data_IF_830335534219
#
_entry.id   IF_830335534219
#
_cell.length_a   1.000
_cell.length_b   1.000
_cell.length_c   1.000
_cell.angle_alpha   90.00
_cell.angle_beta   90.00
_cell.angle_gamma   90.00
#
_symmetry.space_group_name_H-M   'P 1'
#
loop_
_entity.id
_entity.type
_entity.pdbx_description
1 polymer ?
#
# COMPACT_ATOMS: atom_id res chain seq x y z
N UNK A 1 -19.71 -39.61 47.09
CA UNK A 1 -18.86 -39.95 45.35
C UNK A 1 -19.23 -38.24 45.10
N UNK A 2 -18.67 -37.68 44.48
CA UNK A 2 -18.72 -36.23 44.29
C UNK A 2 -18.77 -36.02 42.75
N UNK A 3 -19.42 -36.06 42.17
CA UNK A 3 -19.05 -35.77 40.56
C UNK A 3 -18.47 -34.63 40.28
N UNK A 4 -17.25 -34.62 39.58
CA UNK A 4 -16.71 -33.62 38.90
C UNK A 4 -17.34 -33.16 37.99
N UNK A 5 -17.79 -31.98 38.28
CA UNK A 5 -18.51 -30.81 37.44
C UNK A 5 -17.12 -30.24 36.44
N UNK A 6 -16.82 -30.78 35.45
CA UNK A 6 -16.01 -30.31 34.68
C UNK A 6 -16.05 -29.21 33.66
N UNK A 7 -15.94 -27.99 34.15
CA UNK A 7 -15.92 -26.81 33.30
C UNK A 7 -15.58 -26.89 32.09
N UNK A 8 -15.83 -27.63 31.18
CA UNK A 8 -15.23 -27.44 29.26
C UNK A 8 -16.38 -26.60 29.34
N UNK A 9 -16.27 -25.01 29.18
CA UNK A 9 -16.74 -23.91 28.55
C UNK A 9 -15.95 -24.05 27.18
N UNK A 10 -17.18 -24.70 26.47
CA UNK A 10 -16.85 -24.58 25.14
C UNK A 10 -16.83 -23.26 24.75
N UNK A 11 -15.24 -23.12 24.48
CA UNK A 11 -14.87 -22.09 23.45
C UNK A 11 -15.08 -21.13 22.18
N UNK A 12 -16.31 -22.84 21.70
CA UNK A 12 -16.51 -22.12 20.61
C UNK A 12 -17.41 -21.17 20.26
N UNK A 13 -16.87 -20.12 20.42
CA UNK A 13 -17.27 -18.46 19.97
C UNK A 13 -17.50 -18.18 18.74
N UNK A 14 -18.28 -18.30 18.12
CA UNK A 14 -18.51 -17.88 16.34
C UNK A 14 -17.74 -16.72 16.04
N UNK A 15 -16.28 -17.03 16.00
CA UNK A 15 -15.87 -15.91 15.43
C UNK A 15 -15.86 -15.43 14.23
N UNK A 16 -16.80 -14.58 13.93
CA UNK A 16 -17.55 -13.72 12.65
C UNK A 16 -16.49 -12.49 11.99
N UNK A 17 -15.67 -12.68 11.12
CA UNK A 17 -15.10 -12.34 10.33
C UNK A 17 -15.63 -11.38 9.91
N UNK A 18 -16.53 -10.51 9.56
CA UNK A 18 -17.15 -8.94 9.16
C UNK A 18 -17.68 -8.09 10.54
N UNK A 19 -16.82 -7.02 10.17
CA UNK A 19 -17.50 -6.02 11.37
C UNK A 19 -18.77 -5.09 9.98
N UNK A 20 -20.03 -4.60 10.20
CA UNK A 20 -20.70 -3.82 9.47
C UNK A 20 -21.14 -2.91 10.12
N UNK A 21 -20.79 -1.72 9.58
CA UNK A 21 -21.25 -0.12 10.02
C UNK A 21 -22.06 0.85 8.97
N UNK A 22 -23.52 0.85 9.92
CA UNK A 22 -24.20 1.69 9.14
C UNK A 22 -24.64 3.19 9.95
N UNK A 23 -24.64 3.90 9.64
CA UNK A 23 -24.54 5.28 9.79
C UNK A 23 -26.08 6.17 9.01
N UNK A 24 -27.03 6.68 9.71
CA UNK A 24 -27.83 7.96 9.24
C UNK A 24 -27.30 9.31 10.15
N UNK A 25 -26.74 9.62 9.00
CA UNK A 25 -26.04 11.30 9.07
C UNK A 25 -27.17 11.94 8.94
N UNK A 26 -27.74 13.55 9.50
CA UNK A 26 -28.43 14.32 8.84
C UNK A 26 -27.36 15.85 8.66
N UNK A 27 -27.16 16.26 7.54
CA UNK A 27 -26.49 17.78 7.07
C UNK A 27 -27.11 18.79 6.91
N UNK A 28 -26.73 19.55 7.79
CA UNK A 28 -27.51 20.74 7.31
C UNK A 28 -27.32 21.47 5.61
N UNK A 29 -28.00 22.43 4.97
CA UNK A 29 -27.64 22.91 3.82
C UNK A 29 -26.50 23.20 3.37
N UNK A 30 -25.79 21.77 2.30
CA UNK A 30 -24.62 22.36 2.09
C UNK A 30 -24.33 21.16 0.88
N UNK A 31 -23.43 21.62 0.17
CA UNK A 31 -22.79 21.33 -1.19
C UNK A 31 -21.90 20.35 -1.03
N UNK A 32 -21.69 19.18 -0.06
CA UNK A 32 -20.92 18.70 0.67
C UNK A 32 -20.05 17.73 -0.55
N UNK A 33 -20.69 17.67 -2.00
CA UNK A 33 -19.83 16.47 -3.02
C UNK A 33 -20.18 16.92 -4.44
N UNK A 34 -19.80 17.60 -5.31
CA UNK A 34 -20.20 18.62 -6.64
C UNK A 34 -19.58 17.38 -7.48
N UNK A 35 -19.85 17.43 -8.87
CA UNK A 35 -19.63 16.54 -9.83
C UNK A 35 -19.28 17.95 -10.73
N UNK A 36 -18.47 17.96 -11.69
CA UNK A 36 -17.80 18.30 -12.92
C UNK A 36 -18.21 19.77 -13.26
N UNK A 37 -19.66 20.32 -13.05
CA UNK A 37 -20.75 21.44 -12.84
C UNK A 37 -20.63 21.96 -12.23
N UNK A 38 -20.24 21.93 -11.33
CA UNK A 38 -20.51 22.35 -9.87
C UNK A 38 -21.44 21.70 -8.83
N UNK A 39 -22.45 21.16 -9.60
CA UNK A 39 -23.84 20.92 -8.94
C UNK A 39 -23.49 19.69 -7.75
N UNK A 40 -24.42 19.46 -6.89
CA UNK A 40 -24.36 18.71 -5.78
C UNK A 40 -24.82 17.01 -6.72
N UNK A 41 -23.94 15.94 -6.28
CA UNK A 41 -24.02 15.28 -6.93
C UNK A 41 -25.28 14.12 -6.62
N UNK A 42 -25.91 13.52 -7.30
CA UNK A 42 -27.20 13.35 -7.29
C UNK A 42 -27.05 11.82 -7.40
N UNK A 43 -28.40 10.81 -6.76
CA UNK A 43 -28.48 9.00 -7.38
C UNK A 43 -29.93 9.16 -7.56
N UNK A 44 -30.73 8.18 -8.44
CA UNK A 44 -32.16 8.50 -8.21
C UNK A 44 -32.84 6.64 -7.42
N UNK A 45 -33.18 7.13 -6.40
CA UNK A 45 -33.18 5.78 -5.52
C UNK A 45 -34.87 5.76 -5.09
N UNK A 46 -35.36 4.95 -5.23
CA UNK A 46 -36.92 4.47 -5.21
C UNK A 46 -37.98 5.32 -5.98
N UNK A 47 -37.35 6.24 -7.10
CA UNK A 47 -38.15 6.78 -8.01
C UNK A 47 -38.10 7.77 -7.63
N UNK A 48 -37.26 8.77 -6.69
CA UNK A 48 -36.53 9.92 -5.91
C UNK A 48 -35.03 10.13 -6.62
N UNK A 49 -34.68 11.31 -6.47
CA UNK A 49 -33.29 11.73 -6.35
C UNK A 49 -33.24 12.58 -5.14
N UNK A 50 -31.81 11.97 -5.18
CA UNK A 50 -31.14 11.75 -3.30
C UNK A 50 -30.09 12.43 -3.49
N UNK A 51 -29.44 13.44 -2.71
CA UNK A 51 -27.89 13.77 -3.03
C UNK A 51 -27.22 12.29 -2.21
N UNK A 52 -26.50 12.65 -2.99
CA UNK A 52 -24.82 11.39 -2.49
C UNK A 52 -23.78 11.62 -2.97
N UNK A 53 -23.16 11.34 -1.61
CA UNK A 53 -21.38 11.70 -1.22
C UNK A 53 -21.00 10.36 -1.91
N UNK A 54 -20.06 10.49 -2.28
CA UNK A 54 -19.41 9.60 -3.54
C UNK A 54 -18.63 8.77 -1.87
N UNK A 55 -18.65 7.49 -2.80
CA UNK A 55 -17.70 6.86 -1.24
C UNK A 55 -15.81 6.80 -1.29
N UNK A 56 -15.36 7.54 -2.79
CA UNK A 56 -14.16 8.15 -2.55
C UNK A 56 -14.20 9.65 -1.87
N UNK A 57 -15.11 9.98 -1.95
CA UNK A 57 -14.94 11.40 -1.00
C UNK A 57 -15.18 11.14 0.74
N UNK A 58 -15.72 10.43 1.05
CA UNK A 58 -15.58 9.82 2.23
C UNK A 58 -14.63 9.24 2.96
N UNK A 59 -14.21 8.50 1.90
CA UNK A 59 -13.30 7.48 1.96
C UNK A 59 -11.44 8.44 2.10
N UNK A 60 -11.17 9.41 1.55
CA UNK A 60 -10.51 10.79 1.53
C UNK A 60 -10.93 11.29 2.48
N UNK A 61 -11.87 11.83 2.94
CA UNK A 61 -11.99 12.70 3.92
C UNK A 61 -11.51 12.19 5.67
N UNK A 62 -11.80 10.89 5.92
CA UNK A 62 -11.63 9.80 6.76
C UNK A 62 -9.94 9.66 6.42
N UNK A 63 -8.96 9.65 5.27
CA UNK A 63 -7.70 8.93 5.21
C UNK A 63 -6.68 9.99 5.77
N UNK A 64 -7.05 11.63 5.17
CA UNK A 64 -6.67 12.85 5.58
C UNK A 64 -7.03 13.56 7.15
N UNK A 65 -7.91 12.92 8.19
CA UNK A 65 -8.64 13.56 8.95
C UNK A 65 -7.21 13.04 9.97
N UNK A 66 -7.11 14.25 10.70
CA UNK A 66 -5.95 13.95 12.26
C UNK A 66 -5.86 12.95 12.94
N UNK A 67 -7.27 12.63 13.07
CA UNK A 67 -7.66 11.24 13.88
C UNK A 67 -7.18 9.94 13.37
N UNK A 68 -7.14 10.12 11.99
CA UNK A 68 -7.48 8.90 11.31
C UNK A 68 -5.57 8.75 11.29
N UNK A 69 -5.01 9.63 11.10
CA UNK A 69 -3.53 9.77 10.83
C UNK A 69 -2.87 9.50 12.34
N UNK A 70 -3.32 9.98 13.02
CA UNK A 70 -2.74 9.70 14.79
C UNK A 70 -2.63 7.80 15.09
N UNK A 71 -4.68 7.66 14.96
CA UNK A 71 -4.60 6.47 15.19
C UNK A 71 -3.55 5.16 13.99
N UNK A 72 -3.65 5.56 13.15
CA UNK A 72 -2.46 4.56 12.27
C UNK A 72 -1.11 5.16 11.71
N UNK A 73 -0.92 5.49 12.73
CA UNK A 73 0.63 6.65 12.64
C UNK A 73 1.82 5.15 12.32
N UNK A 74 2.46 5.29 11.39
CA UNK A 74 3.26 4.41 10.97
C UNK A 74 2.86 3.08 10.29
N UNK A 75 1.66 3.07 9.92
CA UNK A 75 0.66 2.06 9.19
C UNK A 75 0.42 2.57 7.97
N UNK A 76 0.23 4.30 7.70
CA UNK A 76 -0.47 4.97 6.86
C UNK A 76 0.36 4.67 5.05
N UNK A 77 0.20 3.53 4.59
CA UNK A 77 0.63 3.29 3.18
C UNK A 77 0.88 4.65 1.91
N UNK A 78 2.08 4.89 1.70
CA UNK A 78 2.49 5.76 0.47
C UNK A 78 2.31 5.82 -0.56
N UNK A 79 1.25 6.21 -1.43
CA UNK A 79 0.92 6.47 -2.72
C UNK A 79 2.00 6.82 -3.70
N UNK A 80 3.34 6.11 -4.68
CA UNK A 80 4.47 6.68 -5.05
C UNK A 80 4.43 5.37 -5.87
N UNK A 81 5.46 6.41 -6.99
CA UNK A 81 5.85 5.66 -8.55
C UNK A 81 7.66 5.20 -8.46
N UNK A 82 8.24 5.82 -6.95
CA UNK A 82 9.78 6.14 -6.99
C UNK A 82 9.99 5.28 -5.71
N UNK A 83 9.52 3.73 -5.45
CA UNK A 83 10.10 3.20 -4.78
C UNK A 83 11.84 2.88 -4.85
N UNK A 84 11.53 2.11 -6.45
CA UNK A 84 13.07 2.11 -7.06
C UNK A 84 14.06 2.62 -7.06
N UNK A 85 13.42 3.90 -7.41
CA UNK A 85 14.36 5.20 -7.59
C UNK A 85 15.18 5.82 -6.52
N UNK A 86 14.31 5.50 -4.77
CA UNK A 86 14.82 5.76 -3.78
C UNK A 86 16.12 4.75 -3.37
N UNK A 87 15.57 3.34 -3.82
CA UNK A 87 17.23 1.89 -3.30
C UNK A 87 18.06 2.06 -4.31
N UNK A 88 17.62 2.91 -5.52
CA UNK A 88 19.18 3.48 -7.07
C UNK A 88 19.51 4.55 -6.37
N UNK A 89 19.00 5.57 -5.57
CA UNK A 89 19.66 6.33 -5.12
C UNK A 89 20.89 5.84 -3.84
N UNK A 90 20.22 4.80 -2.70
CA UNK A 90 21.68 4.72 -1.57
C UNK A 90 22.15 3.68 -2.23
N UNK A 91 22.14 2.68 -3.51
CA UNK A 91 22.96 2.30 -4.42
C UNK A 91 23.98 3.68 -4.90
N UNK A 92 23.49 4.89 -5.39
CA UNK A 92 24.40 5.33 -6.19
C UNK A 92 25.55 6.36 -4.79
N UNK A 93 24.72 6.32 -3.99
CA UNK A 93 25.51 6.92 -3.06
C UNK A 93 26.67 6.26 -2.08
N UNK A 94 25.93 4.89 -2.03
CA UNK A 94 26.99 4.02 -2.05
C UNK A 94 28.33 3.67 -2.80
N UNK A 95 28.70 4.57 -3.79
CA UNK A 95 29.41 4.81 -4.77
C UNK A 95 29.07 3.68 -6.16
N UNK A 96 27.96 3.53 -6.02
CA UNK A 96 28.18 2.95 -7.50
C UNK A 96 27.44 3.49 -8.63
N UNK A 97 28.06 3.16 -9.88
CA UNK A 97 27.86 3.83 -10.90
C UNK A 97 26.02 4.17 -11.52
N UNK A 98 25.80 5.15 -11.48
CA UNK A 98 24.07 5.30 -11.54
C UNK A 98 23.50 4.39 -13.14
N UNK A 99 24.08 3.99 -13.98
CA UNK A 99 23.25 3.25 -14.95
C UNK A 99 23.79 1.66 -14.69
N UNK A 100 24.96 1.23 -13.96
CA UNK A 100 24.36 -0.06 -13.17
C UNK A 100 23.34 -0.35 -11.63
N UNK A 101 23.17 0.69 -10.96
CA UNK A 101 22.09 1.09 -9.80
C UNK A 101 20.97 1.22 -10.69
N UNK A 102 20.73 1.70 -11.54
CA UNK A 102 19.18 0.90 -11.99
C UNK A 102 18.95 -0.02 -13.14
N UNK A 103 19.89 -0.74 -13.34
CA UNK A 103 20.03 -2.37 -13.49
C UNK A 103 19.49 -2.79 -11.88
N UNK A 104 20.13 -2.96 -11.15
CA UNK A 104 20.19 -3.36 -10.23
C UNK A 104 18.89 -3.27 -9.46
N UNK A 105 18.53 -2.17 -9.62
CA UNK A 105 16.73 -2.19 -8.72
C UNK A 105 15.83 -2.52 -10.03
N UNK A 106 16.35 -2.78 -11.18
CA UNK A 106 15.36 -2.96 -12.44
C UNK A 106 13.98 -4.59 -11.99
N UNK A 107 14.65 -5.34 -11.26
CA UNK A 107 14.26 -6.21 -10.54
C UNK A 107 13.43 -6.04 -9.30
N UNK A 108 13.57 -4.72 -8.68
CA UNK A 108 12.53 -4.56 -7.50
C UNK A 108 11.83 -3.52 -8.19
N UNK A 109 11.51 -2.69 -9.10
CA UNK A 109 10.54 -1.94 -9.58
C UNK A 109 9.87 -3.21 -10.24
N UNK A 110 10.20 -3.87 -11.05
CA UNK A 110 9.28 -4.82 -11.46
C UNK A 110 8.56 -5.83 -10.85
N UNK A 111 8.97 -6.13 -9.51
CA UNK A 111 7.81 -6.46 -8.18
C UNK A 111 6.92 -5.80 -7.89
N UNK A 112 6.97 -4.53 -8.12
CA UNK A 112 5.51 -3.22 -7.67
C UNK A 112 4.96 -3.06 -9.49
N UNK A 113 5.33 -3.07 -10.21
CA UNK A 113 5.05 -2.60 -10.90
C UNK A 113 5.73 -2.62 -12.69
N UNK A 114 4.90 -1.72 -13.91
CA UNK A 114 5.82 -1.94 -15.18
C UNK A 114 6.91 -0.78 -14.50
N UNK A 115 8.12 -1.01 -14.98
CA UNK A 115 8.87 0.14 -15.07
C UNK A 115 8.80 1.11 -16.65
N UNK A 116 9.09 2.14 -16.31
CA UNK A 116 9.25 3.45 -17.08
C UNK A 116 11.14 3.09 -17.96
N UNK A 117 10.46 3.03 -19.38
CA UNK A 117 11.50 3.00 -20.63
C UNK A 117 12.06 4.29 -21.11
N UNK A 118 12.35 5.16 -20.40
CA UNK A 118 12.21 6.78 -21.41
C UNK A 118 14.15 6.37 -22.35
N UNK A 119 13.58 6.83 -23.22
CA UNK A 119 15.12 6.57 -24.57
C UNK A 119 15.82 7.45 -24.12
N UNK A 120 15.24 9.15 -23.59
CA UNK A 120 15.95 10.19 -23.13
C UNK A 120 15.21 10.79 -21.84
N UNK A 121 16.02 9.81 -21.01
CA UNK A 121 15.21 10.24 -19.47
C UNK A 121 16.02 11.81 -19.10
N UNK A 122 15.10 12.73 -18.41
CA UNK A 122 15.54 13.86 -18.02
C UNK A 122 16.36 13.60 -16.57
N UNK A 123 16.32 13.16 -16.34
CA UNK A 123 16.86 12.21 -14.79
C UNK A 123 17.75 10.88 -14.97
N UNK A 124 18.85 10.73 -14.27
CA UNK A 124 19.27 9.96 -14.50
C UNK A 124 19.00 8.17 -13.93
N UNK A 125 17.88 8.62 -13.07
CA UNK A 125 17.18 7.42 -12.21
C UNK A 125 15.61 7.21 -12.46
N UNK A 126 14.79 8.01 -13.95
CA UNK A 126 13.90 7.81 -14.31
C UNK A 126 13.61 6.76 -14.68
N UNK A 127 14.43 5.74 -15.04
CA UNK A 127 14.30 4.65 -15.59
C UNK A 127 14.18 3.37 -14.33
N UNK A 128 14.41 4.21 -12.84
CA UNK A 128 14.13 3.63 -12.00
C UNK A 128 12.50 3.03 -11.68
N UNK A 129 11.92 4.28 -12.31
CA UNK A 129 10.33 4.60 -11.55
C UNK A 129 9.43 3.37 -12.23
N UNK A 130 8.46 3.42 -11.61
CA UNK A 130 7.24 2.44 -12.49
C UNK A 130 6.39 3.35 -12.82
N UNK A 131 5.63 2.87 -13.91
CA UNK A 131 4.19 3.83 -14.63
C UNK A 131 3.48 4.06 -14.14
N UNK A 132 2.95 2.58 -13.20
CA UNK A 132 2.08 3.20 -12.41
C UNK A 132 1.87 3.17 -11.33
N UNK A 133 1.40 4.22 -10.28
CA UNK A 133 1.57 4.15 -8.82
C UNK A 133 1.00 3.33 -7.89
N UNK A 134 2.35 2.87 -6.80
CA UNK A 134 1.83 1.69 -5.88
C UNK A 134 1.50 2.54 -4.79
N UNK A 135 0.88 1.86 -4.07
CA UNK A 135 0.57 1.92 -2.49
C UNK A 135 1.30 0.56 -1.63
N UNK A 136 2.51 1.24 -0.87
CA UNK A 136 3.20 0.77 -0.07
C UNK A 136 3.29 1.10 1.13
N UNK A 137 3.80 0.00 2.17
CA UNK A 137 3.49 0.70 3.84
C UNK A 137 4.80 0.61 4.09
N UNK A 138 4.91 1.84 4.46
CA UNK A 138 6.50 1.70 5.48
C UNK A 138 7.08 1.08 6.20
N UNK A 139 6.58 -0.16 6.61
CA UNK A 139 7.68 -1.65 6.78
C UNK A 139 8.04 -2.11 5.12
N UNK A 140 7.07 -1.94 4.20
CA UNK A 140 7.59 -3.12 2.95
C UNK A 140 8.76 -1.53 2.51
N UNK A 141 8.42 -0.09 2.59
CA UNK A 141 9.37 0.33 2.09
C UNK A 141 10.99 0.32 2.65
N UNK A 142 10.98 0.29 4.40
CA UNK A 142 12.14 -0.05 4.71
C UNK A 142 13.03 -1.38 4.25
N UNK A 143 12.26 -2.33 3.98
CA UNK A 143 12.46 -3.65 3.71
C UNK A 143 13.03 -3.23 2.07
N UNK A 144 12.64 -2.39 1.07
CA UNK A 144 13.16 -2.37 -0.14
C UNK A 144 14.43 -1.29 0.18
N UNK A 145 14.43 -0.54 0.70
CA UNK A 145 16.01 0.25 1.67
C UNK A 145 17.06 -0.78 1.94
N UNK A 146 16.68 -1.61 3.17
CA UNK A 146 17.11 -2.56 3.54
C UNK A 146 17.95 -3.33 2.89
N UNK A 147 17.22 -3.87 1.77
CA UNK A 147 17.54 -4.88 0.62
C UNK A 147 18.59 -3.82 -0.09
N UNK A 148 18.34 -2.40 -0.89
CA UNK A 148 19.44 -1.88 -1.18
C UNK A 148 20.50 -1.50 -0.52
N UNK A 149 20.85 -1.20 0.60
CA UNK A 149 21.81 -1.47 1.67
C UNK A 149 22.71 -2.21 0.88
N UNK A 150 21.95 -4.05 1.32
CA UNK A 150 22.76 -5.30 1.35
C UNK A 150 23.27 -5.54 -0.19
N UNK A 151 22.84 -5.12 -1.07
CA UNK A 151 23.34 -4.97 -2.06
C UNK A 151 24.61 -4.04 -2.79
N UNK A 152 24.68 -2.69 -1.84
CA UNK A 152 25.27 -2.25 -2.09
C UNK A 152 26.88 -2.48 -1.77
N UNK A 153 26.65 -3.49 -0.16
CA UNK A 153 28.27 -4.18 0.29
C UNK A 153 28.21 -5.44 -0.59
N UNK A 154 27.36 -5.81 -1.15
CA UNK A 154 27.60 -7.29 -1.82
C UNK A 154 28.25 -6.73 -3.34
N UNK A 155 28.22 -5.42 -3.83
CA UNK A 155 28.01 -4.73 -5.14
C UNK A 155 27.42 -5.41 -6.51
N UNK A 156 26.29 -6.38 -6.28
CA UNK A 156 25.87 -7.32 -6.95
C UNK A 156 24.19 -6.89 -7.15
N UNK A 157 23.70 -7.31 -8.62
CA UNK A 157 22.55 -7.53 -9.42
C UNK A 157 21.48 -8.19 -8.55
N UNK A 158 20.42 -7.56 -8.30
CA UNK A 158 19.06 -8.07 -7.40
C UNK A 158 18.68 -9.70 -8.32
N UNK A 159 19.00 -10.79 -7.86
CA UNK A 159 18.80 -11.73 -8.73
C UNK A 159 16.74 -12.05 -8.44
N UNK A 160 16.82 -12.77 -9.07
CA UNK A 160 15.40 -12.75 -9.46
C UNK A 160 14.95 -14.60 -8.75
N UNK A 161 14.42 -14.09 -7.53
CA UNK A 161 14.05 -14.88 -6.65
C UNK A 161 12.44 -14.86 -6.94
N UNK A 162 11.70 -16.26 -7.58
CA UNK A 162 10.40 -15.93 -7.75
C UNK A 162 9.95 -15.96 -6.52
N UNK A 163 9.32 -14.61 -5.81
CA UNK A 163 8.32 -14.92 -4.36
C UNK A 163 6.64 -14.40 -4.96
N UNK A 164 5.91 -15.25 -4.98
CA UNK A 164 4.59 -14.93 -5.58
C UNK A 164 3.88 -13.72 -4.70
N UNK A 165 4.72 -12.49 -4.52
CA UNK A 165 4.15 -11.47 -4.61
C UNK A 165 3.07 -10.84 -5.29
N UNK A 166 1.88 -11.30 -5.24
CA UNK A 166 0.49 -10.70 -5.00
C UNK A 166 0.39 -9.63 -4.53
N UNK A 167 0.56 -8.68 -5.57
CA UNK A 167 0.07 -7.18 -5.55
C UNK A 167 -1.08 -7.86 -5.58
N UNK A 168 -1.80 -7.64 -4.77
CA UNK A 168 -3.56 -7.40 -4.83
C UNK A 168 -4.28 -6.24 -4.41
N UNK A 169 -3.90 -5.56 -5.80
CA UNK A 169 -5.00 -4.12 -5.03
C UNK A 169 -6.01 -4.91 -5.01
N UNK A 170 -6.28 -4.75 -3.74
CA UNK A 170 -7.76 -4.89 -2.72
C UNK A 170 -7.26 -4.42 -1.48
N UNK A 171 -8.18 -3.74 -0.64
CA UNK A 171 -8.02 -3.53 0.74
C UNK A 171 -9.11 -4.32 1.20
N UNK A 172 -8.48 -4.52 2.65
CA UNK A 172 -7.37 -4.56 3.26
C UNK A 172 -7.15 -6.08 3.82
N UNK A 173 -6.17 -6.52 2.97
CA UNK A 173 -5.03 -7.56 3.85
C UNK A 173 -3.31 -7.16 3.31
N UNK A 174 -2.94 -6.46 4.55
CA UNK A 174 -1.47 -6.01 4.02
C UNK A 174 -0.89 -7.28 5.12
N UNK A 175 -0.59 -8.86 4.65
CA UNK A 175 0.37 -9.26 5.11
C UNK A 175 1.44 -8.68 4.52
N UNK A 176 2.76 -8.31 5.55
CA UNK A 176 3.70 -8.34 5.11
C UNK A 176 4.90 -9.59 4.21
N UNK A 177 4.87 -9.65 3.11
CA UNK A 177 5.64 -10.75 2.36
C UNK A 177 6.59 -10.09 2.94
N UNK A 178 7.28 -10.33 4.23
CA UNK A 178 8.94 -10.53 4.71
C UNK A 178 9.67 -11.71 4.16
N UNK A 179 10.50 -11.87 3.07
CA UNK A 179 11.21 -13.00 3.11
C UNK A 179 11.79 -13.44 4.63
N UNK A 180 12.01 -14.83 5.02
CA UNK A 180 12.13 -15.65 6.16
C UNK A 180 13.81 -15.45 5.71
N UNK A 181 14.55 -14.61 6.81
CA UNK A 181 15.94 -14.53 6.62
C UNK A 181 16.63 -16.44 7.07
N UNK A 182 15.78 -16.95 6.64
CA UNK A 182 16.37 -18.43 7.04
C UNK A 182 17.81 -18.89 6.43
N UNK A 183 18.73 -18.93 7.22
CA UNK A 183 19.81 -19.43 7.17
C UNK A 183 19.74 -20.80 6.56
N UNK A 184 20.14 -21.57 5.14
CA UNK A 184 20.53 -22.45 4.78
C UNK A 184 21.72 -22.48 4.45
N UNK A 185 22.81 -23.35 4.97
CA UNK A 185 23.63 -24.00 4.69
C UNK A 185 23.51 -24.82 3.67
#
# INVERSE_FOLDING_TARGET
MAIPITNKINRDIFMTTFIQLHLLTAYPAANLNRDDTGAPKTVVLGGATRLRISSQSLKRAWRTSELFEQALAGHIGIRTGRIAREAAQILVDSGIDAKKAVEYVKNIANCFGKVKEDKKPKEDLTNAETEQLVHISPAEFEAVKALARRLAEEKRPQQKRKRNCYVTIAWPSILPCLPDVSEEN
#
